data_IF_014172175049
#
_entry.id   IF_014172175049
#
_cell.length_a   1.000
_cell.length_b   1.000
_cell.length_c   1.000
_cell.angle_alpha   90.00
_cell.angle_beta   90.00
_cell.angle_gamma   90.00
#
_symmetry.space_group_name_H-M   'P 1'
#
loop_
_entity.id
_entity.type
_entity.pdbx_description
1 polymer ?
#
# COMPACT_ATOMS: atom_id res chain seq x y z
N UNK A 1 7.14 -0.73 -18.69
CA UNK A 1 6.54 0.58 -18.35
C UNK A 1 5.34 -0.20 -17.54
N UNK A 2 4.76 0.67 -16.11
CA UNK A 2 4.24 -0.17 -15.17
C UNK A 2 2.84 1.07 -15.12
N UNK A 3 1.78 -0.04 -14.93
CA UNK A 3 0.43 1.07 -14.83
C UNK A 3 -0.36 0.75 -13.34
N UNK A 4 -0.76 2.55 -13.02
CA UNK A 4 -1.59 2.13 -12.08
C UNK A 4 -3.12 1.40 -12.53
N UNK A 5 -3.76 0.03 -12.41
CA UNK A 5 -4.76 -0.21 -12.65
C UNK A 5 -5.55 -0.46 -11.43
N UNK A 6 -6.97 0.03 -11.57
CA UNK A 6 -7.58 -0.93 -10.29
C UNK A 6 -8.19 -2.21 -10.80
N UNK A 7 -8.53 -2.85 -9.45
CA UNK A 7 -9.29 -3.93 -9.84
C UNK A 7 -9.21 -5.00 -11.22
N UNK A 8 -10.01 -5.76 -11.22
CA UNK A 8 -10.35 -6.98 -12.12
C UNK A 8 -9.05 -7.20 -13.25
N UNK A 9 -9.07 -5.69 -14.10
CA UNK A 9 -8.42 -5.39 -15.28
C UNK A 9 -6.74 -5.63 -14.75
N UNK A 10 -6.39 -5.37 -13.81
CA UNK A 10 -4.72 -5.54 -13.32
C UNK A 10 -4.17 -6.54 -14.15
N UNK A 11 -4.80 -7.68 -14.10
CA UNK A 11 -4.13 -8.74 -14.31
C UNK A 11 -4.48 -8.70 -15.95
N UNK A 12 -5.05 -8.46 -16.47
CA UNK A 12 -5.06 -7.98 -18.14
C UNK A 12 -3.67 -7.42 -18.69
N UNK A 13 -3.37 -6.66 -17.52
CA UNK A 13 -2.04 -5.31 -17.94
C UNK A 13 -0.37 -6.19 -17.40
N UNK A 14 -1.14 -7.48 -16.35
CA UNK A 14 -0.21 -7.83 -15.90
C UNK A 14 0.98 -8.87 -16.03
N UNK A 15 0.41 -9.43 -17.78
CA UNK A 15 0.62 -10.12 -18.48
C UNK A 15 2.10 -10.31 -18.68
N UNK A 16 2.76 -10.68 -19.12
CA UNK A 16 4.29 -11.30 -19.71
C UNK A 16 4.40 -10.84 -21.12
N UNK A 17 3.36 -10.86 -22.15
CA UNK A 17 2.98 -10.29 -22.95
C UNK A 17 2.54 -8.91 -23.18
N UNK A 18 2.20 -8.32 -22.39
CA UNK A 18 1.60 -7.25 -22.03
C UNK A 18 2.89 -6.14 -21.50
N UNK A 19 2.55 -5.30 -20.38
CA UNK A 19 3.24 -4.41 -19.32
C UNK A 19 3.98 -5.00 -18.97
N UNK A 20 3.63 -6.68 -18.50
CA UNK A 20 4.80 -7.22 -17.55
C UNK A 20 4.56 -6.86 -15.99
N UNK A 21 4.09 -6.10 -15.51
CA UNK A 21 3.79 -5.54 -14.13
C UNK A 21 2.96 -4.48 -14.22
N UNK A 22 2.10 -4.93 -13.45
CA UNK A 22 0.93 -3.56 -12.57
C UNK A 22 1.16 -3.47 -11.29
N UNK A 23 0.94 -2.18 -10.58
CA UNK A 23 0.88 -2.54 -9.14
C UNK A 23 0.07 -2.75 -8.50
N UNK A 24 -0.10 -3.07 -7.17
CA UNK A 24 -1.41 -3.46 -6.10
C UNK A 24 -1.42 -2.27 -5.07
N UNK A 25 -2.43 -1.07 -5.24
CA UNK A 25 -2.96 -0.45 -4.07
C UNK A 25 -3.26 -0.45 -3.35
N UNK A 26 -4.05 -1.58 -3.19
CA UNK A 26 -4.56 -1.97 -1.75
C UNK A 26 -4.17 -1.61 -0.45
N UNK A 27 -2.52 -2.14 -0.57
CA UNK A 27 -1.80 -1.48 0.77
C UNK A 27 -1.12 -0.11 0.96
N UNK A 28 -1.48 0.85 -0.13
CA UNK A 28 -1.45 1.99 0.41
C UNK A 28 -2.55 2.84 1.15
N UNK A 29 -3.53 1.76 1.44
CA UNK A 29 -4.86 2.23 2.28
C UNK A 29 -4.86 1.84 3.45
N UNK A 30 -4.16 0.43 3.73
CA UNK A 30 -4.94 -0.51 4.96
C UNK A 30 -4.03 0.28 6.30
N UNK A 31 -4.73 0.25 7.13
CA UNK A 31 -4.14 1.11 8.21
C UNK A 31 -3.10 -0.09 8.91
N UNK A 32 -2.82 0.03 10.34
CA UNK A 32 -1.69 -1.09 10.94
C UNK A 32 -2.44 -1.90 11.61
N UNK A 33 -2.83 -3.00 10.85
CA UNK A 33 -3.50 -4.42 10.95
C UNK A 33 -2.80 -5.51 10.40
N UNK A 34 -2.18 -6.68 11.46
CA UNK A 34 -1.66 -7.56 10.53
C UNK A 34 -2.38 -8.50 9.97
N UNK A 35 -3.33 -8.64 10.60
CA UNK A 35 -4.64 -9.56 9.87
C UNK A 35 -5.16 -9.30 8.37
N UNK A 36 -4.95 -7.85 8.45
CA UNK A 36 -5.67 -7.19 7.00
C UNK A 36 -4.68 -7.41 5.87
N UNK A 37 -3.80 -6.79 6.56
CA UNK A 37 -2.21 -7.23 5.23
C UNK A 37 -2.27 -8.59 4.72
N UNK A 38 -2.33 -9.48 5.73
CA UNK A 38 -1.94 -11.04 5.81
C UNK A 38 -3.39 -11.09 4.41
N UNK A 39 -4.38 -11.03 4.93
CA UNK A 39 -5.55 -11.12 3.98
C UNK A 39 -5.54 -10.57 2.58
N UNK A 40 -4.96 -9.24 2.46
CA UNK A 40 -5.13 -8.61 1.47
C UNK A 40 -3.80 -9.08 0.25
N UNK A 41 -2.74 -9.25 0.89
CA UNK A 41 -1.57 -9.88 0.32
C UNK A 41 -1.93 -10.99 -0.23
N UNK A 42 -2.53 -11.66 0.38
CA UNK A 42 -3.20 -13.47 0.03
C UNK A 42 -4.12 -13.57 -1.11
N UNK A 43 -5.00 -12.90 -0.89
CA UNK A 43 -5.86 -12.60 -2.53
C UNK A 43 -5.20 -12.14 -3.36
N UNK A 44 -4.09 -11.02 -3.61
CA UNK A 44 -3.85 -10.40 -4.54
C UNK A 44 -2.51 -11.39 -4.90
N UNK A 45 -1.58 -12.48 -4.33
CA UNK A 45 -0.92 -13.41 -4.76
C UNK A 45 -1.71 -14.27 -5.24
N UNK A 46 -3.39 -14.91 -4.48
CA UNK A 46 -3.97 -16.05 -5.41
C UNK A 46 -4.50 -15.59 -6.79
N UNK A 47 -4.86 -14.73 -6.95
CA UNK A 47 -5.43 -13.66 -8.06
C UNK A 47 -4.57 -13.86 -9.32
N UNK A 48 -3.14 -13.22 -8.65
CA UNK A 48 -2.06 -13.45 -9.96
C UNK A 48 -1.58 -14.50 -10.25
N UNK A 49 -1.46 -15.76 -9.23
CA UNK A 49 -1.40 -16.92 -9.44
C UNK A 49 -2.58 -17.55 -10.68
N UNK A 50 -3.98 -17.44 -10.31
CA UNK A 50 -4.81 -18.00 -11.33
C UNK A 50 -4.68 -17.61 -12.25
N UNK A 51 -4.31 -15.83 -12.70
CA UNK A 51 -4.06 -15.08 -14.16
C UNK A 51 -3.17 -15.63 -14.80
N UNK A 52 -2.19 -16.18 -14.05
CA UNK A 52 -0.40 -16.39 -14.58
C UNK A 52 0.39 -15.29 -14.78
N UNK A 53 0.32 -14.33 -14.05
CA UNK A 53 0.48 -12.83 -13.90
C UNK A 53 1.57 -12.50 -12.61
N UNK A 54 2.27 -11.75 -12.80
CA UNK A 54 3.09 -11.30 -11.78
C UNK A 54 1.98 -10.39 -10.32
N UNK A 55 2.76 -10.37 -9.21
CA UNK A 55 1.82 -9.83 -8.26
C UNK A 55 3.00 -8.64 -7.96
N UNK A 56 2.83 -7.46 -8.02
CA UNK A 56 3.63 -6.27 -7.44
C UNK A 56 2.72 -5.38 -6.75
N UNK A 57 3.13 -4.81 -5.29
CA UNK A 57 2.80 -4.20 -4.64
C UNK A 57 3.95 -2.75 -4.38
N UNK A 58 2.90 -1.84 -3.76
CA UNK A 58 3.85 -0.26 -3.67
C UNK A 58 3.11 0.10 -1.85
N UNK A 59 3.97 0.86 -0.96
CA UNK A 59 3.65 1.18 0.27
C UNK A 59 3.66 2.74 -0.05
N UNK A 60 3.87 3.35 -0.86
CA UNK A 60 3.81 4.55 -1.12
C UNK A 60 4.08 5.11 -2.63
N UNK A 61 3.52 5.84 -2.98
CA UNK A 61 4.32 6.61 -4.23
C UNK A 61 4.21 8.31 -3.95
N UNK A 62 3.92 9.25 -4.93
CA UNK A 62 3.64 10.45 -4.73
C UNK A 62 2.73 11.11 -4.53
N UNK A 63 1.53 10.46 -4.20
CA UNK A 63 0.14 11.07 -4.27
C UNK A 63 -0.62 10.82 -2.81
N UNK A 64 0.32 9.80 -2.06
CA UNK A 64 -0.38 9.86 -0.78
C UNK A 64 1.21 9.96 0.14
N UNK A 65 0.24 9.59 1.47
CA UNK A 65 1.55 10.33 2.87
C UNK A 65 2.17 9.15 3.02
N UNK A 66 3.44 9.21 2.91
CA UNK A 66 4.58 8.20 3.39
C UNK A 66 4.18 7.53 4.10
N UNK A 67 4.50 5.91 4.21
CA UNK A 67 4.29 5.02 4.87
C UNK A 67 4.95 5.09 6.53
N UNK A 68 6.17 5.29 6.43
CA UNK A 68 6.63 5.80 7.57
C UNK A 68 5.86 6.83 8.71
N UNK A 69 5.08 7.59 7.73
CA UNK A 69 4.64 9.01 8.32
C UNK A 69 2.65 8.20 8.75
N UNK A 70 2.30 7.69 7.87
CA UNK A 70 1.01 6.97 7.37
C UNK A 70 0.57 5.90 9.20
N UNK A 71 1.74 5.35 9.23
CA UNK A 71 1.85 3.89 10.69
C UNK A 71 2.48 4.81 11.55
N UNK A 72 3.26 6.26 11.54
CA UNK A 72 3.37 6.40 12.91
C UNK A 72 2.47 7.97 13.59
N UNK A 73 1.19 8.27 12.87
CA UNK A 73 0.21 8.46 13.49
C UNK A 73 -0.86 7.64 14.11
N UNK A 74 -1.85 8.42 14.69
CA UNK A 74 -2.75 7.48 15.48
C UNK A 74 -3.72 6.58 14.31
N UNK A 75 -4.00 5.78 15.05
CA UNK A 75 -4.74 4.51 13.92
C UNK A 75 -6.51 5.50 13.67
N UNK A 76 -6.84 5.44 12.50
CA UNK A 76 -8.10 6.06 12.05
C UNK A 76 -7.68 7.71 11.64
N UNK A 77 -6.00 8.13 11.51
CA UNK A 77 -6.35 9.54 11.54
C UNK A 77 -6.70 9.88 9.86
N UNK A 78 -7.19 11.35 9.61
CA UNK A 78 -7.87 11.67 8.37
C UNK A 78 -6.40 11.81 7.34
N UNK A 79 -5.54 10.97 6.72
CA UNK A 79 -4.72 11.53 6.09
C UNK A 79 -4.70 12.96 5.10
N UNK A 80 -5.49 13.11 4.58
CA UNK A 80 -6.37 14.50 3.98
C UNK A 80 -6.33 15.57 4.59
N UNK A 81 -7.21 15.67 5.81
CA UNK A 81 -6.77 16.36 6.80
C UNK A 81 -5.71 16.58 7.04
N UNK A 82 -4.91 15.87 7.54
CA UNK A 82 -3.25 15.91 8.22
C UNK A 82 -2.79 16.78 7.14
N UNK A 83 -2.33 16.38 6.14
CA UNK A 83 -2.16 16.78 4.63
C UNK A 83 -2.43 18.32 4.66
N UNK A 84 -3.42 18.63 4.86
CA UNK A 84 -3.96 19.82 4.99
C UNK A 84 -3.54 20.67 5.92
N UNK A 85 -2.88 20.07 7.38
CA UNK A 85 -2.42 21.07 8.34
C UNK A 85 -1.26 20.88 7.95
N UNK A 86 -0.85 20.27 7.07
CA UNK A 86 0.80 20.96 6.71
C UNK A 86 1.75 19.55 7.80
N UNK A 87 0.69 18.41 8.20
CA UNK A 87 1.55 17.59 8.60
C UNK A 87 1.62 18.10 10.19
N UNK A 88 0.75 18.80 10.74
CA UNK A 88 1.02 19.59 12.57
C UNK A 88 0.15 18.68 13.45
N UNK A 89 -1.34 18.35 12.90
CA UNK A 89 -2.25 17.66 14.03
C UNK A 89 -2.87 16.72 12.93
N UNK A 90 -3.07 15.32 13.29
CA UNK A 90 -2.49 15.43 14.86
C UNK A 90 -1.03 15.12 14.75
N UNK A 91 0.13 15.50 15.68
CA UNK A 91 1.33 15.24 15.99
C UNK A 91 1.47 13.21 15.87
N UNK A 92 2.64 12.95 15.16
CA UNK A 92 2.76 11.27 14.94
C UNK A 92 3.50 11.02 16.70
N UNK A 93 2.90 9.56 16.79
CA UNK A 93 3.51 9.22 18.51
C UNK A 93 4.72 8.96 18.10
N UNK A 94 5.15 9.21 19.53
CA UNK A 94 6.66 9.16 19.58
C UNK A 94 6.79 7.83 19.33
N UNK A 95 8.70 7.43 18.89
CA UNK A 95 9.02 6.47 18.80
C UNK A 95 8.31 5.46 17.70
N UNK A 96 7.15 5.51 17.52
CA UNK A 96 6.47 4.39 16.06
C UNK A 96 6.95 4.44 15.01
N UNK A 97 7.65 5.74 14.55
CA UNK A 97 7.75 6.01 13.28
C UNK A 97 8.71 5.02 12.26
N UNK A 98 9.98 4.50 12.72
CA UNK A 98 10.84 3.70 12.36
C UNK A 98 10.80 1.98 12.53
N UNK A 99 9.60 2.26 13.45
CA UNK A 99 9.38 0.57 13.76
C UNK A 99 8.28 -0.23 12.74
N UNK A 100 7.15 0.40 12.73
CA UNK A 100 6.27 0.25 11.76
C UNK A 100 6.68 0.33 10.29
N UNK A 101 7.18 1.47 10.12
CA UNK A 101 7.41 1.73 8.51
C UNK A 101 8.49 0.36 8.15
N UNK A 102 9.50 0.35 8.62
CA UNK A 102 10.55 -1.37 8.56
C UNK A 102 9.74 -2.34 8.32
N UNK A 103 8.80 -2.48 9.09
CA UNK A 103 7.89 -3.90 9.56
C UNK A 103 7.21 -4.19 7.84
N UNK A 104 6.36 -3.06 8.08
CA UNK A 104 5.84 -3.39 6.44
C UNK A 104 6.53 -2.98 5.36
N UNK A 105 7.79 -3.01 5.40
CA UNK A 105 8.55 -2.55 3.93
C UNK A 105 9.24 -4.76 4.45
N UNK A 106 9.22 -5.22 4.80
CA UNK A 106 9.23 -6.63 5.14
C UNK A 106 8.61 -7.67 4.84
N UNK A 107 7.40 -7.71 4.01
CA UNK A 107 6.42 -8.44 3.55
C UNK A 107 6.19 -8.58 2.02
#
# INVERSE_FOLDING_TARGET
MAEAVEGPRRNLYARPDELGQAFVFDLMELGWNAADWHRITSSCLAEAEAAGTTCTWTLSNHDVVRHDTRFGLPDGTDLDAWRFSAGRSPRPLPGVRPRRGLAAAAL
#
